data_IF_113247727050
#
_entry.id   IF_113247727050
#
_cell.length_a   1.000
_cell.length_b   1.000
_cell.length_c   1.000
_cell.angle_alpha   90.00
_cell.angle_beta   90.00
_cell.angle_gamma   90.00
#
_symmetry.space_group_name_H-M   'P 1'
#
loop_
_entity.id
_entity.type
_entity.pdbx_description
1 polymer ?
#
# COMPACT_ATOMS: atom_id res chain seq x y z
N UNK A 1 11.52 1.23 19.59
CA UNK A 1 9.88 0.65 19.19
C UNK A 1 9.93 1.31 18.22
N UNK A 2 9.42 0.76 16.86
CA UNK A 2 9.23 0.91 15.89
C UNK A 2 7.62 0.99 15.04
N UNK A 3 6.58 1.63 14.63
CA UNK A 3 5.53 1.80 13.73
C UNK A 3 5.69 1.33 12.64
N UNK A 4 5.30 0.45 11.81
CA UNK A 4 5.11 0.46 10.47
C UNK A 4 3.99 0.40 9.66
N UNK A 5 3.42 1.24 8.92
CA UNK A 5 2.49 1.28 8.48
C UNK A 5 2.28 1.22 6.84
N UNK A 6 0.93 1.01 6.44
CA UNK A 6 1.40 0.82 4.89
C UNK A 6 0.31 0.23 3.95
N UNK A 7 0.03 0.04 2.98
CA UNK A 7 -1.55 -1.05 2.45
C UNK A 7 -1.04 -1.67 0.99
N UNK A 8 -1.51 -2.49 0.41
CA UNK A 8 -1.15 -3.76 -0.27
C UNK A 8 -2.65 -3.98 -1.34
N UNK A 9 -1.80 -4.49 -2.27
CA UNK A 9 -3.04 -5.41 -2.49
C UNK A 9 -3.32 -6.51 -2.45
N UNK A 10 -4.21 -7.24 -2.32
CA UNK A 10 -4.44 -8.59 -1.58
C UNK A 10 -4.22 -9.53 -2.94
N UNK A 11 -3.78 -10.68 -2.57
CA UNK A 11 -3.80 -11.65 -3.92
C UNK A 11 -4.86 -13.05 -3.98
N UNK A 12 -5.29 -13.58 -2.77
CA UNK A 12 -5.66 -14.40 -3.11
C UNK A 12 -5.33 -15.84 -2.68
N UNK A 13 -4.16 -15.78 -1.82
CA UNK A 13 -3.25 -16.70 -2.03
C UNK A 13 -1.97 -16.16 -0.62
N UNK A 14 -1.68 -17.19 0.24
CA UNK A 14 -0.32 -16.72 0.81
C UNK A 14 0.13 -15.48 0.30
N UNK A 15 0.14 -14.90 1.79
CA UNK A 15 1.00 -13.37 1.30
C UNK A 15 2.34 -13.21 2.30
N UNK A 16 3.30 -12.77 1.62
CA UNK A 16 4.51 -12.37 2.65
C UNK A 16 4.85 -11.24 3.19
N UNK A 17 4.49 -10.37 3.92
CA UNK A 17 4.98 -9.00 4.27
C UNK A 17 5.94 -8.93 4.69
N UNK A 18 6.71 -8.20 3.87
CA UNK A 18 8.46 -8.13 4.29
C UNK A 18 8.59 -6.82 4.45
N UNK A 19 8.58 -6.62 6.26
CA UNK A 19 8.81 -5.74 7.13
C UNK A 19 10.19 -5.31 7.35
N UNK A 20 11.27 -6.52 7.16
CA UNK A 20 12.23 -6.02 7.86
C UNK A 20 12.67 -6.10 9.27
N UNK A 21 11.51 -6.83 10.15
CA UNK A 21 11.50 -7.07 11.34
C UNK A 21 10.28 -7.88 11.48
N UNK A 22 9.88 -9.26 12.52
CA UNK A 22 9.03 -9.59 13.08
C UNK A 22 8.27 -8.79 13.92
N UNK A 23 6.90 -8.41 13.58
CA UNK A 23 6.26 -7.30 14.56
C UNK A 23 5.77 -8.09 15.90
N UNK A 24 5.89 -7.27 17.13
CA UNK A 24 5.28 -7.80 18.54
C UNK A 24 3.66 -7.76 18.24
N UNK A 25 2.99 -6.98 17.20
CA UNK A 25 1.99 -6.53 16.92
C UNK A 25 1.09 -6.45 15.66
N UNK A 26 0.40 -6.66 15.58
CA UNK A 26 0.10 -6.39 13.47
C UNK A 26 -1.46 -6.66 13.63
N UNK A 27 -2.12 -5.12 13.02
CA UNK A 27 -3.60 -5.43 12.49
C UNK A 27 -3.42 -5.30 11.34
N UNK A 28 -4.55 -5.79 10.45
CA UNK A 28 -4.63 -5.56 9.11
C UNK A 28 -5.81 -5.36 8.64
N UNK A 29 -6.40 -4.26 8.14
CA UNK A 29 -7.43 -3.92 7.73
C UNK A 29 -8.11 -4.38 6.04
N UNK A 30 -8.85 -4.99 5.69
CA UNK A 30 -9.98 -4.78 4.34
C UNK A 30 -10.68 -3.75 4.40
N UNK A 31 -10.15 -3.04 3.13
CA UNK A 31 -10.72 -1.69 2.77
C UNK A 31 -11.94 -1.78 0.89
N UNK A 32 -11.88 -2.70 1.28
CA UNK A 32 -12.77 -3.21 -0.07
C UNK A 32 -14.45 -2.90 0.14
N UNK A 33 -15.01 -3.33 1.59
CA UNK A 33 -15.64 -3.28 1.72
C UNK A 33 -16.21 -2.05 1.88
N UNK A 34 -17.85 -1.81 2.73
CA UNK A 34 -18.11 -0.23 3.12
C UNK A 34 -17.92 -0.51 4.63
N UNK A 35 -17.71 -1.74 5.27
CA UNK A 35 -17.37 -2.11 6.81
C UNK A 35 -15.97 -2.65 6.44
N UNK A 36 -15.11 -2.14 6.95
CA UNK A 36 -13.65 -2.90 7.19
C UNK A 36 -13.82 -3.80 8.01
N UNK A 37 -13.34 -5.18 7.47
CA UNK A 37 -13.31 -6.60 8.21
C UNK A 37 -11.72 -6.34 8.41
N UNK A 38 -11.38 -7.19 10.14
CA UNK A 38 -9.71 -6.55 10.73
C UNK A 38 -9.61 -8.15 11.08
N UNK A 39 -8.15 -7.98 10.72
CA UNK A 39 -7.55 -9.09 11.44
C UNK A 39 -6.48 -8.87 12.50
N UNK A 40 -6.18 -9.16 13.76
CA UNK A 40 -5.40 -8.88 14.85
C UNK A 40 -4.56 -9.64 15.12
N UNK A 41 -3.01 -9.69 15.35
CA UNK A 41 -2.27 -10.45 16.12
C UNK A 41 -1.25 -10.13 16.52
N UNK A 42 -0.70 -11.00 17.78
CA UNK A 42 -0.07 -10.43 18.76
C UNK A 42 0.93 -11.81 18.94
N UNK A 43 2.46 -11.63 19.22
CA UNK A 43 3.40 -12.46 19.65
C UNK A 43 2.61 -13.43 20.65
N UNK A 44 2.30 -12.72 21.58
CA UNK A 44 1.45 -13.89 22.49
C UNK A 44 0.75 -14.54 22.59
N UNK A 45 0.13 -14.38 21.52
CA UNK A 45 -0.87 -15.53 20.94
C UNK A 45 -0.41 -16.71 20.08
N UNK A 46 0.79 -16.76 19.80
CA UNK A 46 1.97 -17.79 19.44
C UNK A 46 2.40 -18.69 21.29
N UNK A 47 2.02 -18.11 22.05
CA UNK A 47 2.39 -18.94 23.71
C UNK A 47 1.46 -19.55 23.88
N UNK A 48 0.36 -19.83 23.80
CA UNK A 48 -1.08 -20.38 23.72
C UNK A 48 -1.14 -21.62 23.36
N UNK A 49 -1.56 -23.01 23.82
CA UNK A 49 -1.54 -24.27 23.71
C UNK A 49 -2.32 -23.81 22.34
N UNK A 50 -3.40 -23.41 22.93
CA UNK A 50 -4.75 -23.09 22.04
C UNK A 50 -4.54 -22.31 20.69
N UNK A 51 -3.96 -22.19 20.20
CA UNK A 51 -3.20 -22.36 18.65
C UNK A 51 -3.40 -20.88 17.86
N UNK A 52 -4.59 -20.06 18.25
CA UNK A 52 -4.53 -18.63 17.66
C UNK A 52 -3.82 -18.22 16.68
N UNK A 53 -3.69 -18.00 15.34
CA UNK A 53 -2.74 -17.26 14.56
C UNK A 53 -3.68 -15.71 14.13
N UNK A 54 -4.26 -15.60 15.15
CA UNK A 54 -5.28 -14.09 15.30
C UNK A 54 -6.07 -14.37 15.39
N UNK A 55 -6.87 -13.11 15.74
CA UNK A 55 -8.52 -12.47 15.81
C UNK A 55 -9.49 -11.65 14.60
N UNK A 56 -10.21 -12.73 14.24
CA UNK A 56 -10.66 -12.03 13.29
C UNK A 56 -12.02 -11.00 13.58
N UNK A 57 -12.60 -9.88 13.28
CA UNK A 57 -13.88 -9.34 13.14
C UNK A 57 -14.01 -9.19 11.50
N UNK A 58 -15.15 -9.24 11.42
CA UNK A 58 -16.01 -9.45 9.90
C UNK A 58 -16.66 -8.22 10.00
N UNK A 59 -16.96 -7.30 9.63
CA UNK A 59 -17.69 -6.07 9.32
C UNK A 59 -18.21 -5.28 10.77
N UNK A 60 -19.35 -4.46 10.67
CA UNK A 60 -19.59 -3.99 12.08
C UNK A 60 -20.65 -4.55 12.94
N UNK A 61 -20.35 -4.58 13.54
CA UNK A 61 -20.76 -5.68 14.84
C UNK A 61 -20.65 -7.12 14.78
N UNK A 62 -19.68 -7.50 13.96
CA UNK A 62 -19.05 -8.82 14.07
C UNK A 62 -18.88 -9.52 15.36
N UNK A 63 -18.86 -10.78 15.20
CA UNK A 63 -18.05 -11.72 16.68
C UNK A 63 -16.82 -11.54 16.44
N UNK A 64 -15.73 -11.06 17.28
CA UNK A 64 -14.52 -11.68 17.27
C UNK A 64 -14.27 -13.45 17.28
N UNK A 65 -13.71 -13.52 16.12
CA UNK A 65 -13.63 -15.18 15.87
C UNK A 65 -12.12 -15.84 16.26
N UNK A 66 -11.45 -16.83 16.58
CA UNK A 66 -10.07 -16.96 16.73
C UNK A 66 -9.78 -17.99 15.30
N UNK A 67 -8.69 -17.61 14.44
CA UNK A 67 -8.51 -18.14 13.10
C UNK A 67 -7.75 -19.31 14.11
N UNK A 68 -7.59 -20.74 13.46
CA UNK A 68 -7.44 -21.51 13.28
C UNK A 68 -5.60 -21.71 12.96
N UNK A 69 -5.02 -22.52 13.87
CA UNK A 69 -3.58 -22.75 13.84
C UNK A 69 -3.16 -22.88 12.03
N UNK A 70 -2.60 -22.45 11.05
CA UNK A 70 -2.04 -22.49 9.34
C UNK A 70 -2.94 -21.58 8.81
N UNK A 71 -3.92 -20.64 9.51
CA UNK A 71 -5.28 -20.40 8.59
C UNK A 71 -5.37 -18.59 8.48
N UNK A 72 -4.02 -18.17 9.64
CA UNK A 72 -4.24 -16.83 10.20
C UNK A 72 -2.31 -15.58 9.48
N UNK A 73 -2.31 -15.12 10.49
CA UNK A 73 -1.14 -14.36 10.61
C UNK A 73 -0.05 -15.27 11.49
N UNK A 74 1.26 -15.70 10.92
CA UNK A 74 2.22 -16.24 11.61
C UNK A 74 3.72 -15.27 10.87
N UNK A 75 4.73 -15.77 12.19
CA UNK A 75 5.78 -14.88 11.54
C UNK A 75 6.66 -15.71 10.58
N UNK A 76 7.48 -14.57 10.14
CA UNK A 76 8.17 -15.21 9.04
C UNK A 76 9.83 -14.31 9.07
N UNK A 77 10.77 -15.36 9.06
CA UNK A 77 12.38 -14.94 9.51
C UNK A 77 13.08 -14.19 8.51
N UNK A 78 12.36 -14.45 6.85
CA UNK A 78 13.06 -13.88 5.80
C UNK A 78 13.73 -15.48 5.64
N UNK A 79 14.87 -14.82 4.97
CA UNK A 79 16.15 -15.96 4.26
C UNK A 79 15.92 -16.65 3.07
N UNK A 80 14.61 -16.39 2.79
CA UNK A 80 14.56 -16.95 1.04
C UNK A 80 15.05 -16.32 0.05
N UNK A 81 15.54 -17.10 -0.83
CA UNK A 81 15.72 -16.82 -2.10
C UNK A 81 14.83 -16.50 -3.08
N UNK A 82 14.58 -15.42 -3.69
CA UNK A 82 13.40 -15.42 -4.71
C UNK A 82 13.75 -15.99 -5.90
N UNK A 83 12.75 -16.85 -6.27
CA UNK A 83 12.77 -17.45 -7.48
C UNK A 83 11.80 -17.19 -8.31
N UNK A 84 11.65 -17.70 -10.06
CA UNK A 84 10.71 -17.88 -10.35
C UNK A 84 9.67 -19.06 -9.48
N UNK A 85 10.05 -19.67 -9.37
CA UNK A 85 9.26 -20.99 -8.44
C UNK A 85 8.31 -20.40 -7.14
N UNK A 86 9.04 -19.50 -6.13
CA UNK A 86 8.26 -19.32 -5.13
C UNK A 86 7.40 -17.44 -5.40
N UNK A 87 7.82 -16.97 -6.03
CA UNK A 87 7.07 -15.53 -6.74
C UNK A 87 7.05 -15.48 -8.09
N UNK A 88 5.81 -16.34 -8.57
CA UNK A 88 5.44 -16.24 -10.09
C UNK A 88 5.46 -14.95 -10.49
N UNK A 89 4.55 -13.62 -10.15
CA UNK A 89 4.32 -12.65 -10.56
C UNK A 89 5.09 -11.82 -10.03
N UNK A 90 5.69 -10.85 -10.56
CA UNK A 90 6.49 -9.44 -10.08
C UNK A 90 5.71 -8.19 -10.49
N UNK A 91 3.99 -7.71 -10.96
CA UNK A 91 3.88 -7.24 -11.87
C UNK A 91 3.17 -6.35 -10.42
N UNK A 92 3.08 -4.88 -10.72
CA UNK A 92 2.57 -3.95 -8.98
C UNK A 92 1.26 -4.01 -9.16
N UNK A 93 1.09 -4.48 -7.76
CA UNK A 93 0.11 -4.65 -7.17
C UNK A 93 -0.42 -6.59 -7.19
N UNK A 94 0.75 -7.45 -7.90
CA UNK A 94 0.79 -8.79 -8.02
C UNK A 94 1.13 -9.18 -6.80
N UNK A 95 1.62 -10.47 -7.70
CA UNK A 95 3.03 -11.24 -6.41
C UNK A 95 2.30 -11.53 -5.08
N UNK A 96 3.33 -12.53 -4.25
CA UNK A 96 2.92 -13.00 -3.04
C UNK A 96 4.42 -13.20 -1.92
N UNK A 97 5.01 -12.47 -2.25
CA UNK A 97 6.47 -11.53 -1.20
C UNK A 97 6.37 -10.19 -1.61
N UNK A 98 5.90 -9.21 -0.87
CA UNK A 98 6.29 -7.84 -1.13
C UNK A 98 6.65 -7.33 -0.07
N UNK A 99 7.33 -6.22 -0.65
CA UNK A 99 8.12 -4.94 0.00
C UNK A 99 7.92 -3.53 -0.39
N UNK A 100 8.48 -2.94 0.97
CA UNK A 100 7.56 -1.77 0.88
C UNK A 100 8.00 -0.99 -0.38
N UNK A 101 7.46 0.41 -0.96
CA UNK A 101 7.82 0.97 -1.92
C UNK A 101 7.63 2.44 -1.73
N UNK A 102 9.20 2.34 -1.60
CA UNK A 102 9.69 3.96 -1.37
C UNK A 102 9.91 4.96 -2.69
N UNK A 103 9.20 4.63 -3.85
CA UNK A 103 9.41 5.08 -4.99
C UNK A 103 8.68 6.32 -5.29
N UNK A 104 9.41 7.24 -5.92
CA UNK A 104 8.40 8.40 -6.06
C UNK A 104 7.91 8.16 -7.77
N UNK A 105 7.10 7.92 -7.99
CA UNK A 105 6.74 7.78 -9.56
C UNK A 105 5.56 9.10 -10.13
N UNK A 106 6.19 10.49 -9.49
CA UNK A 106 5.90 11.93 -10.18
C UNK A 106 6.67 11.77 -11.59
N UNK A 107 7.65 10.91 -12.13
CA UNK A 107 8.42 11.43 -13.17
C UNK A 107 7.59 10.78 -14.50
N UNK A 108 7.99 11.60 -15.41
CA UNK A 108 7.90 10.92 -16.98
C UNK A 108 9.04 9.72 -17.55
N UNK A 109 8.40 8.84 -17.13
CA UNK A 109 8.94 6.80 -17.58
C UNK A 109 10.05 7.43 -19.10
N UNK A 110 11.21 6.77 -18.87
CA UNK A 110 12.05 7.08 -19.46
C UNK A 110 13.10 5.52 -19.31
N UNK A 111 12.87 4.52 -19.84
CA UNK A 111 13.16 3.30 -19.87
C UNK A 111 14.49 3.35 -20.09
N UNK A 112 15.24 4.43 -21.42
CA UNK A 112 16.74 4.43 -21.55
C UNK A 112 17.38 5.16 -21.05
N UNK A 113 17.10 5.81 -20.08
CA UNK A 113 17.44 6.20 -18.46
C UNK A 113 17.83 5.71 -17.20
N UNK A 114 16.72 4.71 -17.40
CA UNK A 114 16.69 4.01 -16.02
C UNK A 114 15.29 4.55 -14.94
N UNK A 115 14.51 5.82 -15.89
CA UNK A 115 13.85 6.39 -15.00
C UNK A 115 12.49 5.64 -15.12
N UNK A 116 11.76 5.17 -13.73
CA UNK A 116 10.74 4.45 -14.29
C UNK A 116 9.83 5.69 -12.88
N UNK A 117 9.18 5.97 -13.66
CA UNK A 117 7.49 6.66 -13.37
C UNK A 117 6.01 6.32 -13.53
N UNK A 118 5.29 7.18 -13.33
CA UNK A 118 3.83 7.25 -13.87
C UNK A 118 3.24 8.51 -14.79
N UNK A 119 4.12 9.10 -14.76
CA UNK A 119 3.79 10.52 -15.85
C UNK A 119 3.62 10.51 -17.38
N UNK A 120 2.53 10.37 -18.07
CA UNK A 120 2.44 10.12 -19.66
C UNK A 120 3.59 10.85 -20.32
N UNK A 121 3.47 12.38 -20.41
CA UNK A 121 4.67 13.22 -21.21
C UNK A 121 5.06 13.81 -20.09
N UNK A 122 5.04 14.72 -19.14
CA UNK A 122 5.80 15.44 -18.51
C UNK A 122 6.08 15.34 -16.99
N UNK A 123 7.01 15.20 -16.10
CA UNK A 123 7.11 15.42 -14.55
C UNK A 123 5.65 15.98 -13.96
N UNK A 124 5.16 15.13 -13.20
CA UNK A 124 4.05 16.02 -12.06
C UNK A 124 4.51 16.73 -11.14
N UNK A 125 4.80 18.00 -11.69
CA UNK A 125 5.42 18.96 -10.42
C UNK A 125 4.30 20.04 -9.99
N UNK A 126 3.32 20.30 -10.38
CA UNK A 126 2.44 21.23 -9.87
C UNK A 126 0.92 20.28 -9.54
N UNK A 127 0.58 20.60 -8.44
CA UNK A 127 -1.12 20.64 -7.71
C UNK A 127 -1.59 21.95 -7.79
N UNK A 128 -2.78 22.03 -9.06
CA UNK A 128 -3.51 23.24 -8.71
C UNK A 128 -4.60 22.34 -8.22
N UNK A 129 -5.53 23.76 -7.47
CA UNK A 129 -6.77 23.14 -6.17
C UNK A 129 -8.02 24.18 -7.06
N UNK A 130 -8.84 23.56 -7.91
CA UNK A 130 -9.87 23.73 -8.82
C UNK A 130 -10.52 24.76 -8.02
N UNK A 131 -11.55 24.48 -6.92
CA UNK A 131 -12.08 25.31 -5.77
C UNK A 131 -11.57 25.51 -4.27
N UNK A 132 -11.67 26.30 -3.53
CA UNK A 132 -11.50 26.88 -2.49
C UNK A 132 -11.90 25.58 -1.29
N UNK A 133 -11.26 24.66 -0.36
CA UNK A 133 -12.02 24.14 0.46
C UNK A 133 -13.02 22.26 0.14
N UNK A 134 -12.75 22.35 -1.84
CA UNK A 134 -12.87 20.86 -2.19
C UNK A 134 -11.74 20.16 -2.50
N UNK A 135 -11.41 18.59 -2.37
CA UNK A 135 -10.44 18.36 -2.41
C UNK A 135 -9.79 17.67 -3.81
N UNK A 136 -11.27 18.22 -4.95
CA UNK A 136 -10.42 18.05 -6.18
C UNK A 136 -9.56 19.50 -6.46
N UNK A 137 -8.80 18.99 -7.76
CA UNK A 137 -7.74 19.86 -8.51
C UNK A 137 -7.12 19.06 -9.52
N UNK A 138 -6.16 19.28 -10.18
CA UNK A 138 -5.32 19.02 -11.39
C UNK A 138 -3.96 18.99 -11.58
N UNK A 139 -3.38 17.78 -11.96
CA UNK A 139 -1.87 18.19 -12.36
C UNK A 139 -1.16 19.04 -13.73
N UNK A 140 -0.15 19.39 -14.05
CA UNK A 140 0.38 19.63 -14.90
C UNK A 140 0.85 18.67 -16.22
N UNK A 141 0.00 17.43 -16.01
CA UNK A 141 0.27 16.43 -16.65
C UNK A 141 -0.54 15.26 -16.93
N UNK A 142 -0.12 14.40 -17.57
CA UNK A 142 -0.78 13.12 -17.36
C UNK A 142 -0.01 11.83 -16.74
N UNK A 143 -1.13 10.73 -16.40
CA UNK A 143 -0.60 9.66 -15.49
C UNK A 143 -0.66 8.31 -16.35
N UNK A 144 0.07 7.61 -16.29
CA UNK A 144 -0.49 5.96 -17.40
C UNK A 144 -2.09 5.23 -15.89
N UNK A 145 -1.67 5.49 -14.78
CA UNK A 145 -2.45 4.88 -14.20
C UNK A 145 -1.81 3.78 -13.66
N UNK A 146 -0.30 3.38 -13.78
CA UNK A 146 -0.09 2.14 -13.98
C UNK A 146 0.59 1.71 -12.11
N UNK A 147 1.05 2.96 -11.96
CA UNK A 147 1.64 3.26 -10.64
C UNK A 147 0.96 4.06 -9.50
N UNK A 148 0.46 5.25 -10.43
CA UNK A 148 -0.34 6.53 -9.42
C UNK A 148 -1.65 6.57 -9.71
N UNK A 149 -2.47 6.19 -8.48
CA UNK A 149 -4.01 5.84 -8.67
C UNK A 149 -4.43 5.81 -7.15
N UNK A 150 -5.52 5.90 -7.48
CA UNK A 150 -6.45 5.53 -5.39
C UNK A 150 -5.62 5.13 -4.57
N UNK A 151 -5.19 5.30 -3.44
CA UNK A 151 -4.45 5.07 -2.06
C UNK A 151 -3.13 5.76 -1.96
N UNK A 152 -2.64 6.46 -3.72
CA UNK A 152 -1.36 7.02 -3.68
C UNK A 152 -1.12 7.98 -2.46
N UNK A 153 -0.01 7.89 -2.22
CA UNK A 153 0.49 9.26 -1.16
C UNK A 153 0.82 10.24 -1.82
N UNK A 154 0.94 11.80 -1.28
CA UNK A 154 1.14 12.86 -2.28
C UNK A 154 1.56 13.60 -1.54
N UNK A 155 2.84 14.27 -1.54
CA UNK A 155 3.35 15.66 -1.03
C UNK A 155 2.94 16.74 -1.62
N UNK A 156 2.57 17.63 -1.43
CA UNK A 156 2.11 19.18 -1.89
C UNK A 156 2.76 20.03 -1.23
N UNK A 157 3.72 21.08 -1.49
CA UNK A 157 4.10 21.96 -1.04
C UNK A 157 3.57 23.32 -1.19
N UNK A 158 2.79 24.20 -0.10
CA UNK A 158 2.07 24.98 -0.78
C UNK A 158 2.84 26.07 -1.44
N UNK A 159 2.20 26.92 -2.42
CA UNK A 159 3.05 28.33 -3.02
C UNK A 159 3.30 29.15 -1.88
N UNK A 160 2.18 29.07 -1.14
CA UNK A 160 2.10 30.66 -0.16
C UNK A 160 3.40 30.47 0.96
N UNK A 161 2.77 29.49 1.59
CA UNK A 161 3.14 29.06 3.19
C UNK A 161 4.34 28.70 3.55
N UNK A 162 5.00 28.07 2.07
CA UNK A 162 5.75 26.73 1.91
C UNK A 162 5.77 25.69 2.73
N UNK A 163 4.09 25.06 3.47
CA UNK A 163 3.99 24.16 4.42
C UNK A 163 4.17 22.25 3.19
N UNK A 164 4.30 21.39 3.89
CA UNK A 164 4.27 20.50 3.12
C UNK A 164 3.39 19.55 3.37
N UNK A 165 2.18 19.58 3.00
CA UNK A 165 1.15 18.67 2.87
C UNK A 165 0.87 17.43 2.37
N UNK A 166 0.79 16.38 3.45
CA UNK A 166 0.62 15.12 2.53
C UNK A 166 -1.14 14.49 2.86
N UNK A 167 -1.08 14.03 1.72
CA UNK A 167 -2.62 13.52 1.55
C UNK A 167 -2.17 12.29 0.71
N UNK A 168 -3.69 11.47 -0.01
CA UNK A 168 -4.01 10.26 -0.19
C UNK A 168 -4.63 10.56 -1.40
N UNK A 169 -4.26 9.96 -2.64
CA UNK A 169 -5.55 10.09 -4.05
C UNK A 169 -6.78 8.92 -3.70
N UNK A 170 -7.50 10.18 -3.99
CA UNK A 170 -8.67 8.98 -3.68
C UNK A 170 -9.70 8.61 -4.70
N UNK A 171 -10.19 9.31 -6.16
CA UNK A 171 -10.02 9.41 -7.53
C UNK A 171 -9.03 10.30 -8.41
N UNK A 172 -8.57 9.53 -9.13
CA UNK A 172 -7.66 9.89 -10.42
C UNK A 172 -8.32 9.61 -12.13
N UNK A 173 -8.82 10.26 -12.97
CA UNK A 173 -8.71 10.25 -14.34
C UNK A 173 -7.19 10.00 -14.89
N UNK A 174 -6.88 8.33 -15.37
CA UNK A 174 -5.64 8.57 -16.05
C UNK A 174 -6.13 8.35 -17.56
N UNK A 175 -4.46 8.85 -18.28
CA UNK A 175 -4.46 8.24 -19.62
C UNK A 175 -5.81 9.40 -20.34
N UNK A 176 -6.22 10.19 -20.22
CA UNK A 176 -7.35 11.06 -20.87
C UNK A 176 -6.94 12.39 -21.49
N UNK A 177 -5.50 12.42 -21.13
CA UNK A 177 -5.01 14.11 -21.18
C UNK A 177 -5.22 15.00 -19.98
N UNK A 178 -4.26 16.03 -20.51
CA UNK A 178 -4.14 16.77 -18.75
C UNK A 178 -5.29 17.58 -19.17
N UNK A 179 -6.47 18.31 -20.07
CA UNK A 179 -7.48 18.56 -19.79
C UNK A 179 -8.67 17.85 -18.98
N UNK A 180 -8.66 16.29 -19.26
CA UNK A 180 -9.78 16.21 -18.76
C UNK A 180 -9.30 15.02 -17.21
N UNK A 181 -7.90 15.63 -16.46
CA UNK A 181 -7.11 14.85 -15.51
C UNK A 181 -7.93 15.29 -14.06
N UNK A 182 -9.21 15.59 -13.55
CA UNK A 182 -9.34 15.48 -12.71
C UNK A 182 -9.17 14.24 -11.55
N UNK A 183 -8.55 14.78 -10.01
CA UNK A 183 -7.63 14.26 -9.27
C UNK A 183 -8.49 14.24 -7.83
N UNK A 184 -9.24 13.85 -7.54
CA UNK A 184 -9.57 13.99 -5.88
C UNK A 184 -8.34 13.72 -4.77
N UNK A 185 -8.33 14.39 -3.66
CA UNK A 185 -7.74 14.20 -2.74
C UNK A 185 -8.06 13.76 -1.69
N UNK A 186 -7.79 13.14 -0.69
CA UNK A 186 -8.45 12.28 0.72
C UNK A 186 -8.80 13.66 1.95
N UNK A 187 -8.26 15.09 1.14
CA UNK A 187 -8.93 16.55 2.14
C UNK A 187 -8.18 17.37 0.87
N UNK A 188 -8.66 18.84 1.22
CA UNK A 188 -8.65 20.02 0.27
C UNK A 188 -6.81 20.13 0.68
N UNK A 189 -5.80 20.41 -0.52
CA UNK A 189 -5.12 20.88 -0.31
C UNK A 189 -4.31 21.97 -1.29
N UNK A 190 -4.18 23.26 -0.59
CA UNK A 190 -3.36 24.30 -1.69
C UNK A 190 -2.68 24.08 -2.19
N UNK A 191 -2.97 24.86 -3.16
CA UNK A 191 -2.06 24.65 -4.82
C UNK A 191 -0.44 24.62 -4.79
N UNK A 192 0.01 24.41 -5.05
CA UNK A 192 1.48 23.97 -5.01
C UNK A 192 2.37 22.98 -6.03
N UNK A 193 3.82 23.14 -4.94
CA UNK A 193 4.79 22.06 -6.08
C UNK A 193 4.41 20.64 -5.70
N UNK A 194 4.10 19.33 -6.14
CA UNK A 194 3.82 18.31 -6.39
C UNK A 194 5.29 18.17 -5.46
N UNK A 195 5.71 17.39 -4.19
CA UNK A 195 7.54 17.06 -4.13
C UNK A 195 7.57 15.58 -4.36
N UNK A 196 6.72 14.42 -4.23
CA UNK A 196 6.70 13.56 -4.65
C UNK A 196 4.94 12.48 -4.65
N UNK A 197 5.17 11.38 -5.78
CA UNK A 197 3.59 10.86 -5.24
C UNK A 197 4.32 9.24 -5.46
N UNK A 198 3.88 8.70 -4.21
CA UNK A 198 4.04 6.93 -4.37
C UNK A 198 3.26 6.41 -5.13
N UNK A 199 3.28 5.15 -4.97
CA UNK A 199 2.52 4.54 -6.02
C UNK A 199 1.18 3.87 -5.05
N UNK A 200 -0.06 3.62 -5.86
CA UNK A 200 -1.26 3.29 -5.38
C UNK A 200 -1.43 2.31 -3.80
N UNK A 201 -0.05 1.43 -3.65
CA UNK A 201 0.23 0.55 -2.63
C UNK A 201 1.68 0.56 -2.09
N UNK A 202 1.63 1.04 -0.47
CA UNK A 202 2.89 1.04 0.01
C UNK A 202 3.18 0.22 -0.32
N UNK A 203 3.38 -1.16 -0.69
CA UNK A 203 4.07 -2.10 -0.52
C UNK A 203 3.56 -2.76 -2.25
N UNK A 204 5.13 -3.33 -2.42
CA UNK A 204 5.11 -3.91 -4.17
C UNK A 204 5.63 -4.78 -4.31
N UNK A 205 5.02 -6.17 -5.23
CA UNK A 205 6.56 -7.53 -5.09
C UNK A 205 7.68 -7.64 -5.07
N UNK A 206 8.27 -7.87 -4.13
CA UNK A 206 9.83 -7.97 -4.49
C UNK A 206 10.13 -9.35 -6.07
N UNK A 207 11.59 -8.15 -6.29
CA UNK A 207 12.08 -8.63 -7.57
C UNK A 207 12.37 -10.32 -6.88
N UNK A 208 12.35 -10.74 -8.32
CA UNK A 208 13.14 -12.25 -7.90
C UNK A 208 14.53 -11.88 -8.31
N UNK A 209 15.25 -12.80 -7.45
CA UNK A 209 16.56 -12.80 -7.31
C UNK A 209 16.90 -12.08 -5.91
N UNK A 210 15.90 -11.43 -5.46
CA UNK A 210 16.19 -10.60 -3.89
C UNK A 210 16.39 -11.85 -3.16
N UNK A 211 16.86 -11.40 -1.65
CA UNK A 211 16.69 -11.94 -0.60
C UNK A 211 15.76 -11.44 0.31
N UNK A 212 14.64 -12.82 0.89
CA UNK A 212 13.40 -12.02 1.55
C UNK A 212 13.87 -11.54 3.07
N UNK A 213 13.10 -10.30 3.62
CA UNK A 213 13.55 -10.27 5.08
C UNK A 213 12.35 -10.34 5.61
N UNK A 214 12.89 -10.32 7.18
CA UNK A 214 11.67 -10.75 8.77
C UNK A 214 10.33 -10.07 8.09
N UNK A 215 9.62 -10.26 8.77
CA UNK A 215 7.68 -10.22 8.62
C UNK A 215 7.08 -10.64 8.72
N UNK A 216 5.82 -10.88 8.37
CA UNK A 216 4.38 -12.00 8.70
C UNK A 216 4.67 -12.65 7.24
N UNK A 217 3.85 -13.90 7.59
CA UNK A 217 3.13 -14.25 6.27
C UNK A 217 1.30 -14.07 6.85
N UNK A 218 0.94 -14.25 5.76
CA UNK A 218 -0.81 -14.11 5.89
C UNK A 218 -1.74 -15.22 5.50
N UNK A 219 -1.48 -16.21 5.95
CA UNK A 219 -2.27 -17.63 5.22
C UNK A 219 -3.51 -17.48 4.51
N UNK A 220 -4.06 -16.39 5.08
CA UNK A 220 -5.98 -16.56 5.10
C UNK A 220 -6.10 -15.56 3.71
N UNK A 221 -6.98 -15.62 2.96
CA UNK A 221 -7.39 -15.51 1.66
C UNK A 221 -8.79 -14.68 1.62
N UNK A 222 -9.72 -14.92 2.90
CA UNK A 222 -11.00 -14.30 3.04
C UNK A 222 -11.08 -14.32 4.46
N UNK A 223 -11.46 -13.16 5.22
CA UNK A 223 -12.25 -12.01 5.09
C UNK A 223 -10.88 -11.02 4.73
N UNK A 224 -9.38 -11.33 4.87
CA UNK A 224 -8.61 -10.85 4.92
C UNK A 224 -7.79 -11.25 3.53
N UNK A 225 -6.47 -10.17 2.99
CA UNK A 225 -6.11 -10.79 1.95
C UNK A 225 -7.01 -11.41 0.81
N UNK A 226 -8.02 -10.52 0.18
CA UNK A 226 -9.06 -11.18 -0.66
C UNK A 226 -8.15 -10.39 -1.80
N UNK A 227 -8.21 -11.32 -3.27
CA UNK A 227 -7.54 -10.77 -4.18
C UNK A 227 -8.51 -9.23 -4.55
N UNK A 228 -7.03 -9.22 -5.66
CA UNK A 228 -7.57 -7.58 -6.14
C UNK A 228 -7.81 -6.43 -4.70
N UNK A 229 -8.16 -6.62 -3.46
CA UNK A 229 -8.52 -5.26 -2.71
C UNK A 229 -7.76 -4.71 -2.02
N UNK A 230 -7.99 -3.64 -1.46
CA UNK A 230 -7.24 -2.86 -1.16
C UNK A 230 -7.26 -3.28 0.62
N UNK A 231 -6.04 -3.69 1.20
CA UNK A 231 -5.58 -3.65 2.30
C UNK A 231 -4.70 -2.67 3.16
N UNK A 232 -5.18 -2.31 4.16
CA UNK A 232 -4.06 -1.33 5.01
C UNK A 232 -3.33 -1.95 6.52
N UNK A 233 -2.38 -1.80 7.15
CA UNK A 233 -2.11 -2.39 8.08
C UNK A 233 -1.00 -1.03 8.98
N UNK A 234 -1.25 -1.98 10.40
CA UNK A 234 -0.49 -1.15 11.60
C UNK A 234 0.31 -2.43 11.87
N UNK A 235 1.42 -2.29 11.95
CA UNK A 235 2.63 -3.17 13.00
C UNK A 235 3.44 -2.46 13.68
N UNK A 236 3.84 -3.17 14.79
CA UNK A 236 4.64 -2.65 15.71
C UNK A 236 6.12 -3.73 15.79
N UNK A 237 7.01 -3.24 16.00
CA UNK A 237 8.49 -3.81 15.76
C UNK A 237 8.76 -3.07 16.76
N UNK A 238 10.38 -4.58 17.03
CA UNK A 238 11.13 -4.29 18.22
C UNK A 238 11.97 -2.89 17.69
N UNK A 239 12.22 -2.38 18.82
CA UNK A 239 13.52 -1.59 18.74
C UNK A 239 14.52 -1.82 18.46
#
# INVERSE_FOLDING_TARGET
MQVITGHFEGTGAALYLQLGCIPIQIRIYNLGGATPDEIIWDEAMACDILTTEGLVRTGDGGAVLDNVFGAGIAPYEGGDLLTTSNQTDVTYGGGVYIERDDKDYRFFTNSAAGISGDAATVDITTWTLDTAGTPSGHFNGDVTGTYIGPGSEIRIKDSTNKHVYKAWIQALTAGQGVSANEVTLSRAVPSGTVEFIGGMYGYKPSAIGTVTKPGIKLNMVTPINVNAEHHSFIAICPG
#
